data_IF_623181791327
#
_entry.id   IF_623181791327
#
_cell.length_a   1.000
_cell.length_b   1.000
_cell.length_c   1.000
_cell.angle_alpha   90.00
_cell.angle_beta   90.00
_cell.angle_gamma   90.00
#
_symmetry.space_group_name_H-M   'P 1'
#
loop_
_entity.id
_entity.type
_entity.pdbx_description
1 polymer ?
#
# COMPACT_ATOMS: atom_id res chain seq x y z
N UNK A 1 7.79 24.30 -14.27
CA UNK A 1 8.53 24.10 -13.29
C UNK A 1 9.14 22.78 -12.40
N UNK A 2 10.48 22.59 -12.85
CA UNK A 2 11.60 21.16 -12.21
C UNK A 2 11.59 21.47 -10.83
N UNK A 3 11.14 20.42 -10.29
CA UNK A 3 11.44 19.52 -8.85
C UNK A 3 12.80 19.51 -8.80
N UNK A 4 12.86 20.06 -7.66
CA UNK A 4 14.63 20.48 -7.34
C UNK A 4 14.95 18.22 -6.37
N UNK A 5 13.98 17.91 -6.08
CA UNK A 5 13.61 16.40 -5.46
C UNK A 5 13.30 15.54 -6.18
N UNK A 6 12.99 14.53 -6.45
CA UNK A 6 12.38 13.42 -7.36
C UNK A 6 12.09 12.10 -6.08
N UNK A 7 11.16 11.69 -5.76
CA UNK A 7 10.82 10.34 -5.29
C UNK A 7 10.31 9.52 -5.76
N UNK A 8 10.88 8.32 -6.48
CA UNK A 8 10.36 7.21 -6.81
C UNK A 8 10.14 5.81 -5.88
N UNK A 9 9.06 5.36 -5.41
CA UNK A 9 8.87 4.60 -4.18
C UNK A 9 8.98 2.91 -4.67
N UNK A 10 8.01 3.25 -6.22
CA UNK A 10 7.68 1.59 -6.93
C UNK A 10 7.84 1.91 -8.33
N UNK A 11 8.02 0.84 -9.37
CA UNK A 11 7.17 0.93 -10.54
C UNK A 11 6.35 -0.23 -10.69
N UNK A 12 4.94 -0.14 -10.67
CA UNK A 12 4.24 -1.46 -11.44
C UNK A 12 3.75 -0.92 -12.56
N UNK A 13 3.21 -2.11 -13.01
CA UNK A 13 2.22 -2.22 -14.05
C UNK A 13 0.55 -1.53 -14.03
N UNK A 14 0.83 -0.66 -13.59
CA UNK A 14 -0.70 0.19 -13.83
C UNK A 14 -0.56 1.03 -14.83
N UNK A 15 -1.51 1.61 -15.55
CA UNK A 15 -2.08 2.30 -16.93
C UNK A 15 -0.95 1.96 -17.76
N UNK A 16 -1.03 0.92 -18.01
CA UNK A 16 -0.01 0.08 -18.94
C UNK A 16 -0.70 0.55 -20.50
N UNK A 17 -1.96 0.60 -20.79
CA UNK A 17 -2.26 1.46 -21.80
C UNK A 17 -1.84 2.43 -23.03
N UNK A 18 -1.42 3.41 -21.59
CA UNK A 18 -0.31 4.59 -21.86
C UNK A 18 1.05 3.72 -22.43
N UNK A 19 1.58 2.94 -21.53
CA UNK A 19 2.48 2.33 -22.32
C UNK A 19 2.62 1.31 -23.39
N UNK A 20 1.53 0.71 -23.88
CA UNK A 20 1.36 0.27 -24.96
C UNK A 20 1.20 -1.34 -24.49
N UNK A 21 1.53 -1.83 -23.29
CA UNK A 21 1.68 -3.07 -22.64
C UNK A 21 3.35 -3.65 -22.81
N UNK A 22 4.36 -2.12 -22.25
CA UNK A 22 5.58 -2.69 -22.69
C UNK A 22 5.91 -1.80 -20.93
N UNK A 23 6.88 -3.12 -20.04
CA UNK A 23 7.24 -2.35 -18.92
C UNK A 23 8.50 -1.56 -19.51
N UNK A 24 9.64 -1.92 -20.26
CA UNK A 24 10.95 -1.07 -20.64
C UNK A 24 10.18 0.33 -20.95
N UNK A 25 9.45 0.69 -21.42
CA UNK A 25 8.91 2.13 -21.99
C UNK A 25 8.31 2.76 -20.11
N UNK A 26 7.65 1.78 -19.29
CA UNK A 26 7.23 2.65 -18.65
C UNK A 26 8.57 3.08 -17.84
N UNK A 27 9.39 2.13 -18.05
CA UNK A 27 10.47 2.36 -17.04
C UNK A 27 11.66 3.84 -17.98
N UNK A 28 11.47 3.66 -19.07
CA UNK A 28 12.00 4.55 -19.63
C UNK A 28 11.29 5.90 -19.32
N UNK A 29 10.28 6.34 -19.32
CA UNK A 29 9.67 7.24 -18.98
C UNK A 29 9.47 7.60 -17.18
N UNK A 30 9.72 7.16 -16.59
CA UNK A 30 10.55 7.42 -15.16
C UNK A 30 12.11 7.99 -15.27
N UNK A 31 12.37 7.19 -16.25
CA UNK A 31 14.27 8.16 -16.66
C UNK A 31 14.07 9.18 -17.25
N UNK A 32 12.97 9.19 -18.24
CA UNK A 32 12.49 10.45 -18.60
C UNK A 32 12.29 11.67 -17.48
N UNK A 33 11.32 11.16 -16.38
CA UNK A 33 11.07 12.51 -15.63
C UNK A 33 11.88 13.02 -14.43
N UNK A 34 12.41 11.63 -14.55
CA UNK A 34 14.18 12.42 -13.40
C UNK A 34 15.01 12.90 -14.45
N UNK A 35 15.31 12.89 -15.10
CA UNK A 35 16.20 13.45 -16.14
C UNK A 35 15.84 14.63 -16.68
N UNK A 36 14.63 14.91 -16.12
CA UNK A 36 13.72 16.46 -15.81
C UNK A 36 14.26 17.23 -14.68
N UNK A 37 14.95 16.83 -13.64
CA UNK A 37 15.98 17.94 -12.30
C UNK A 37 16.58 18.86 -13.22
N UNK A 38 16.71 19.60 -12.31
CA UNK A 38 18.54 20.53 -12.55
C UNK A 38 19.32 19.87 -11.85
N UNK A 39 20.65 19.79 -12.33
CA UNK A 39 21.88 19.05 -12.35
C UNK A 39 22.32 19.07 -10.68
N UNK A 40 21.68 20.10 -10.13
CA UNK A 40 21.62 19.65 -8.77
C UNK A 40 20.42 19.07 -7.71
N UNK A 41 19.70 18.75 -8.45
CA UNK A 41 18.58 17.94 -7.96
C UNK A 41 18.73 16.78 -7.33
N UNK A 42 18.52 15.68 -6.91
CA UNK A 42 18.32 14.63 -6.03
C UNK A 42 17.18 13.70 -6.36
N UNK A 43 17.67 12.55 -6.93
CA UNK A 43 16.26 11.70 -7.04
C UNK A 43 16.63 10.49 -6.08
N UNK A 44 15.29 10.27 -5.02
CA UNK A 44 15.43 9.34 -4.07
C UNK A 44 14.49 8.40 -4.52
N UNK A 45 15.47 7.32 -4.79
CA UNK A 45 14.83 5.79 -5.47
C UNK A 45 14.88 4.69 -4.43
N UNK A 46 13.52 4.47 -4.68
CA UNK A 46 13.14 2.66 -3.66
C UNK A 46 13.77 1.82 -4.20
N UNK A 47 15.85 1.16 -3.86
CA UNK A 47 15.57 -0.11 -4.56
C UNK A 47 15.28 -1.45 -3.96
N UNK A 48 14.30 -0.78 -3.07
CA UNK A 48 14.00 -2.70 -2.71
C UNK A 48 12.91 -3.28 -4.09
N UNK A 49 12.15 -1.76 -4.52
CA UNK A 49 11.84 -2.45 -5.64
C UNK A 49 12.31 -2.63 -6.67
N UNK A 50 12.68 -3.64 -7.71
CA UNK A 50 13.21 -4.15 -8.54
C UNK A 50 13.25 -3.54 -9.98
N UNK A 51 12.13 -2.92 -10.02
CA UNK A 51 12.06 -2.26 -11.58
C UNK A 51 12.41 -0.80 -11.12
N UNK A 52 12.31 -0.65 -9.69
CA UNK A 52 13.44 0.74 -9.65
C UNK A 52 14.52 0.60 -9.47
N UNK A 53 15.10 -0.24 -8.86
CA UNK A 53 16.07 -0.40 -9.07
C UNK A 53 17.01 -0.62 -10.62
N UNK A 54 16.39 -1.14 -11.35
CA UNK A 54 16.56 -1.68 -12.90
C UNK A 54 16.77 -0.09 -13.34
N UNK A 55 16.36 0.27 -12.89
CA UNK A 55 16.29 2.52 -13.63
C UNK A 55 17.72 2.96 -13.41
N UNK A 56 18.08 2.80 -11.98
CA UNK A 56 19.22 3.16 -11.31
C UNK A 56 20.61 3.88 -11.75
N UNK A 57 21.13 2.63 -12.81
CA UNK A 57 22.48 2.93 -14.23
C UNK A 57 21.71 3.99 -14.77
N UNK A 58 20.83 4.22 -15.06
CA UNK A 58 20.35 4.99 -16.66
C UNK A 58 20.26 6.53 -15.98
N UNK A 59 20.01 6.68 -14.57
CA UNK A 59 19.79 8.04 -14.32
C UNK A 59 21.10 8.97 -14.23
N UNK A 60 21.31 9.68 -14.37
CA UNK A 60 22.21 10.99 -14.16
C UNK A 60 22.79 11.64 -13.50
N UNK A 61 21.46 12.43 -12.82
CA UNK A 61 21.32 12.96 -11.53
C UNK A 61 21.69 12.05 -10.44
N UNK A 62 22.48 13.16 -9.47
CA UNK A 62 22.80 12.50 -7.97
C UNK A 62 21.34 11.95 -7.32
N UNK A 63 21.65 10.39 -7.50
CA UNK A 63 20.49 9.06 -6.62
C UNK A 63 21.37 9.32 -5.03
N UNK A 64 19.99 9.19 -4.73
CA UNK A 64 19.76 8.97 -2.74
C UNK A 64 18.81 7.80 -3.10
N UNK A 65 19.83 6.59 -2.73
CA UNK A 65 18.81 5.12 -2.78
C UNK A 65 18.28 4.67 -1.09
N UNK A 66 17.20 4.27 -1.29
CA UNK A 66 17.23 3.64 0.33
C UNK A 66 15.80 3.17 -0.03
N UNK A 67 15.56 2.11 1.19
CA UNK A 67 15.54 1.02 1.52
C UNK A 67 15.75 -0.16 2.76
N UNK A 68 15.26 -1.66 2.77
CA UNK A 68 15.90 -2.49 3.22
C UNK A 68 16.96 -3.04 2.97
N UNK A 69 17.45 -3.41 1.79
CA UNK A 69 18.42 -3.64 0.79
C UNK A 69 19.96 -2.97 1.43
N UNK A 70 21.37 -3.52 1.81
CA UNK A 70 22.52 -3.59 2.70
C UNK A 70 23.21 -2.36 2.02
N UNK A 71 22.77 -1.87 0.25
CA UNK A 71 23.37 -1.11 -0.49
C UNK A 71 22.39 0.16 -0.70
N UNK A 72 21.55 0.41 0.16
CA UNK A 72 21.17 1.43 0.71
C UNK A 72 21.64 2.83 1.14
N UNK A 73 21.65 3.84 0.86
CA UNK A 73 22.18 4.92 1.46
C UNK A 73 21.49 5.42 2.49
N UNK A 74 19.90 5.19 2.79
CA UNK A 74 19.40 5.13 3.88
C UNK A 74 18.78 3.88 4.01
N UNK A 75 19.08 3.58 4.96
CA UNK A 75 18.65 1.67 5.43
C UNK A 75 17.97 1.82 6.36
N UNK A 76 16.52 1.02 6.44
CA UNK A 76 16.20 0.57 7.48
C UNK A 76 16.47 -0.73 7.91
N UNK A 77 17.23 -1.66 9.10
CA UNK A 77 17.25 -2.31 10.12
C UNK A 77 16.40 -2.46 11.32
N UNK A 78 16.27 -3.69 11.73
CA UNK A 78 15.80 -4.19 12.86
C UNK A 78 13.76 -3.85 12.90
N UNK A 79 13.33 -4.00 11.78
CA UNK A 79 11.99 -3.81 11.96
C UNK A 79 10.96 -4.56 12.33
N UNK A 80 10.39 -4.29 12.97
CA UNK A 80 9.05 -4.90 13.86
C UNK A 80 8.13 -4.09 13.79
N UNK A 81 7.06 -4.83 14.12
CA UNK A 81 5.46 -4.08 14.26
C UNK A 81 5.49 -4.85 15.71
N UNK A 82 4.62 -3.52 16.36
CA UNK A 82 4.00 -2.98 17.84
C UNK A 82 3.17 -2.73 18.07
N UNK A 83 1.76 -3.83 17.91
CA UNK A 83 0.40 -3.00 17.75
C UNK A 83 0.00 -2.07 16.46
N UNK A 84 -0.11 -1.40 15.90
CA UNK A 84 -0.46 -0.32 14.96
C UNK A 84 0.59 0.37 14.41
N UNK A 85 2.08 0.42 15.25
CA UNK A 85 3.26 1.09 14.98
C UNK A 85 4.32 0.10 14.84
N UNK A 86 5.13 0.60 13.66
CA UNK A 86 6.45 0.48 13.88
C UNK A 86 7.52 0.78 13.91
N UNK A 87 8.28 -0.19 14.35
CA UNK A 87 9.83 0.21 15.15
C UNK A 87 10.86 -0.41 14.40
N UNK A 88 11.72 0.64 14.06
CA UNK A 88 13.03 0.24 12.93
C UNK A 88 14.30 1.33 13.05
N UNK A 89 15.10 1.08 13.11
CA UNK A 89 16.56 1.44 13.20
C UNK A 89 16.81 2.31 11.66
N UNK A 90 17.35 3.37 11.72
CA UNK A 90 17.95 3.55 10.20
C UNK A 90 19.22 4.37 10.19
N UNK A 91 20.03 3.42 9.42
CA UNK A 91 21.41 4.31 8.86
C UNK A 91 21.64 4.91 8.08
N UNK A 92 22.11 5.78 8.25
CA UNK A 92 22.55 7.04 7.23
C UNK A 92 23.72 6.91 6.48
N UNK A 93 24.49 6.10 5.05
CA UNK A 93 25.53 6.28 5.16
C UNK A 93 26.69 7.49 4.39
N UNK A 94 25.86 8.21 3.57
CA UNK A 94 26.08 9.69 3.23
C UNK A 94 25.31 10.81 3.20
N UNK A 95 25.66 11.57 3.40
CA UNK A 95 24.52 13.34 3.41
C UNK A 95 25.68 14.13 2.79
N UNK A 96 24.93 14.92 1.60
CA UNK A 96 25.55 15.25 0.16
C UNK A 96 25.68 16.52 0.16
N UNK A 97 24.45 17.41 1.13
CA UNK A 97 24.56 19.08 0.92
C UNK A 97 24.65 19.76 2.30
N UNK A 98 24.37 19.60 3.77
CA UNK A 98 24.52 20.15 4.71
C UNK A 98 25.18 20.01 5.82
N UNK A 99 26.07 19.36 5.73
CA UNK A 99 27.40 18.35 6.53
C UNK A 99 26.67 17.81 7.68
N UNK A 100 25.63 17.35 7.40
CA UNK A 100 24.75 16.02 8.51
C UNK A 100 25.72 14.96 8.29
N UNK A 101 26.36 14.51 9.41
CA UNK A 101 27.10 12.87 9.50
C UNK A 101 26.12 12.20 9.45
N UNK A 102 26.90 10.76 8.60
CA UNK A 102 26.40 9.66 8.88
C UNK A 102 26.01 9.27 10.22
N UNK A 103 24.80 8.89 10.11
CA UNK A 103 24.27 8.62 11.82
C UNK A 103 23.04 7.55 11.83
N UNK A 104 22.96 7.12 13.41
CA UNK A 104 21.77 5.90 13.11
C UNK A 104 20.82 6.80 13.98
N UNK A 105 19.50 6.45 13.29
CA UNK A 105 18.22 7.12 13.97
C UNK A 105 17.44 5.28 14.40
N UNK A 106 16.84 5.92 15.55
CA UNK A 106 15.75 5.17 16.29
C UNK A 106 14.31 5.66 16.19
N UNK A 107 13.60 4.86 14.77
CA UNK A 107 12.27 5.74 14.85
C UNK A 107 11.02 4.29 15.13
N UNK A 108 10.20 5.46 16.06
CA UNK A 108 8.84 4.48 15.67
C UNK A 108 7.78 5.28 14.82
N UNK A 109 7.53 4.90 14.10
CA UNK A 109 6.49 5.39 12.68
C UNK A 109 4.78 4.95 13.31
N UNK A 110 4.59 5.69 13.67
CA UNK A 110 3.04 5.37 13.99
C UNK A 110 1.84 5.30 12.94
N UNK A 111 2.37 4.36 11.91
CA UNK A 111 1.31 3.85 10.84
C UNK A 111 2.19 1.90 10.71
N UNK A 112 1.28 1.15 10.61
CA UNK A 112 1.41 -0.18 10.02
C UNK A 112 1.73 -0.51 9.05
N UNK A 113 2.54 -1.54 9.03
CA UNK A 113 2.98 -1.96 7.66
C UNK A 113 4.48 -1.67 7.68
N UNK A 114 4.90 -2.31 6.71
CA UNK A 114 6.54 -2.28 5.59
C UNK A 114 6.64 -1.45 4.70
N UNK A 115 5.77 -1.55 3.92
CA UNK A 115 5.86 -0.07 2.67
C UNK A 115 5.57 1.32 3.52
N UNK A 116 4.69 1.37 4.50
CA UNK A 116 5.40 2.64 5.64
C UNK A 116 6.31 3.24 5.80
N UNK A 117 7.06 1.79 6.80
CA UNK A 117 8.70 2.05 6.55
C UNK A 117 9.54 2.49 5.26
N UNK A 118 9.16 1.83 4.60
CA UNK A 118 9.52 2.25 3.02
C UNK A 118 9.23 3.88 2.43
N UNK A 119 8.22 4.08 2.75
CA UNK A 119 7.50 5.74 2.86
C UNK A 119 8.37 6.55 3.78
N UNK A 120 8.08 5.95 4.77
CA UNK A 120 9.16 6.75 6.05
C UNK A 120 10.62 7.15 5.71
N UNK A 121 10.94 5.91 4.88
CA UNK A 121 12.50 6.71 4.54
C UNK A 121 12.81 7.33 3.26
N UNK A 122 11.91 7.27 2.79
CA UNK A 122 11.73 8.13 1.58
C UNK A 122 12.04 9.51 2.22
N UNK A 123 10.72 9.85 3.03
CA UNK A 123 10.49 11.20 4.07
C UNK A 123 11.71 11.85 4.74
N UNK A 124 12.45 10.53 5.30
CA UNK A 124 14.00 10.69 6.20
C UNK A 124 15.07 11.28 5.05
N UNK A 125 15.05 10.80 3.98
CA UNK A 125 16.18 10.90 2.90
C UNK A 125 15.95 12.17 2.09
N UNK A 126 14.88 12.77 2.50
CA UNK A 126 14.27 14.10 2.13
C UNK A 126 14.80 15.21 2.50
N UNK A 127 14.25 14.55 4.11
CA UNK A 127 14.38 15.80 4.82
C UNK A 127 15.72 16.10 5.64
N UNK A 128 16.61 14.75 5.68
CA UNK A 128 17.75 14.75 5.40
C UNK A 128 19.17 15.76 4.99
N UNK A 129 18.14 15.50 3.65
CA UNK A 129 19.29 16.54 2.66
C UNK A 129 18.51 18.24 2.99
N UNK A 130 17.51 18.10 3.00
CA UNK A 130 17.29 19.57 3.57
C UNK A 130 17.59 20.17 4.61
N UNK A 131 18.31 19.32 5.46
CA UNK A 131 19.19 19.97 6.81
C UNK A 131 18.34 19.64 7.96
N UNK A 132 17.38 19.12 7.67
CA UNK A 132 16.22 18.58 9.03
C UNK A 132 16.75 18.15 10.19
N UNK A 133 16.49 18.28 11.32
CA UNK A 133 17.10 18.28 12.26
C UNK A 133 16.87 16.26 12.55
N UNK A 134 17.47 15.52 13.60
CA UNK A 134 17.28 14.47 13.84
C UNK A 134 16.04 14.07 14.63
N UNK A 135 15.65 14.99 15.71
CA UNK A 135 15.09 15.39 17.16
C UNK A 135 13.93 15.28 16.13
N UNK A 136 13.49 16.25 14.97
CA UNK A 136 12.29 16.44 14.32
C UNK A 136 12.13 15.78 13.17
N UNK A 137 12.92 15.03 12.98
CA UNK A 137 12.29 13.94 11.71
C UNK A 137 11.71 12.41 12.60
N UNK A 138 12.55 12.28 13.76
CA UNK A 138 11.96 11.12 15.03
C UNK A 138 10.64 11.71 14.99
N UNK A 139 9.99 12.77 15.52
CA UNK A 139 8.70 13.38 16.66
C UNK A 139 7.65 13.32 15.61
N UNK A 140 8.41 14.14 14.42
CA UNK A 140 7.14 14.12 13.46
C UNK A 140 6.82 12.72 12.99
N UNK A 141 7.74 11.79 12.49
CA UNK A 141 6.97 10.66 12.31
C UNK A 141 6.19 9.64 13.31
N UNK A 142 6.80 9.76 15.05
CA UNK A 142 5.98 9.39 15.83
C UNK A 142 4.78 10.36 16.17
N UNK A 143 4.29 10.99 15.66
CA UNK A 143 3.55 11.71 15.91
C UNK A 143 2.37 11.77 14.43
N UNK A 144 3.08 11.31 13.53
CA UNK A 144 1.76 11.36 11.92
C UNK A 144 1.12 10.42 12.31
N UNK A 145 -0.11 10.73 11.73
CA UNK A 145 -1.54 10.39 12.36
C UNK A 145 -2.08 9.40 10.54
N UNK A 146 -1.18 9.97 9.49
CA UNK A 146 -1.67 9.08 8.21
C UNK A 146 -1.82 9.89 7.64
N UNK A 147 -2.66 9.83 6.23
CA UNK A 147 -3.14 10.43 5.22
C UNK A 147 -4.50 9.95 5.38
N UNK A 148 -6.00 10.28 4.76
CA UNK A 148 -6.59 10.18 4.94
C UNK A 148 -6.74 9.15 4.25
N UNK A 149 -7.89 7.84 4.26
CA UNK A 149 -8.39 6.75 3.44
C UNK A 149 -7.10 6.15 3.36
N UNK A 150 -6.44 6.04 3.89
CA UNK A 150 -4.44 5.58 3.92
C UNK A 150 -4.56 4.78 5.30
N UNK A 151 -4.76 3.25 5.43
CA UNK A 151 -5.31 2.49 6.89
C UNK A 151 -5.82 3.45 7.78
N UNK A 152 -7.13 4.13 7.41
CA UNK A 152 -7.28 5.23 8.06
C UNK A 152 -7.97 4.16 9.30
N UNK A 153 -7.76 5.00 10.26
CA UNK A 153 -8.59 3.63 11.75
C UNK A 153 -9.74 4.54 12.48
N UNK A 154 -11.08 4.42 12.58
CA UNK A 154 -12.14 4.91 12.91
C UNK A 154 -12.66 4.49 14.18
N UNK A 155 -11.46 3.53 14.52
CA UNK A 155 -12.14 3.00 16.25
C UNK A 155 -13.06 1.46 16.22
N UNK A 156 -13.26 1.72 16.87
CA UNK A 156 -14.24 0.25 17.55
C UNK A 156 -15.45 1.03 17.20
N UNK A 157 -16.63 0.33 16.47
CA UNK A 157 -17.64 0.17 16.09
C UNK A 157 -18.51 -0.81 16.95
N UNK A 158 -19.52 0.03 17.44
CA UNK A 158 -20.69 -1.01 18.01
C UNK A 158 -21.52 -2.04 16.80
N UNK A 159 -21.50 -3.16 17.25
CA UNK A 159 -22.84 -4.18 16.40
C UNK A 159 -23.59 -4.12 17.25
N UNK A 160 -25.10 -3.87 16.25
CA UNK A 160 -26.56 -4.27 16.93
C UNK A 160 -26.36 -5.84 17.56
N UNK A 161 -26.18 -6.75 17.34
CA UNK A 161 -25.53 -8.10 17.65
C UNK A 161 -24.87 -8.00 19.31
N UNK A 162 -24.31 -6.92 19.79
CA UNK A 162 -23.61 -6.94 20.65
C UNK A 162 -22.09 -6.92 20.14
N UNK A 163 -21.29 -6.47 21.32
CA UNK A 163 -20.00 -6.40 21.16
C UNK A 163 -19.64 -5.20 20.11
N UNK A 164 -18.03 -5.08 19.41
CA UNK A 164 -17.86 -4.47 18.53
C UNK A 164 -17.11 -5.10 17.39
N UNK A 165 -16.84 -4.04 16.31
CA UNK A 165 -15.19 -4.34 15.83
C UNK A 165 -14.71 -2.88 14.97
N UNK A 166 -13.23 -3.22 14.76
CA UNK A 166 -12.31 -2.09 14.50
C UNK A 166 -12.64 -1.81 13.03
N UNK A 167 -13.02 -0.40 12.56
CA UNK A 167 -13.02 0.15 10.99
C UNK A 167 -11.67 0.64 10.68
N UNK A 168 -11.18 -0.01 9.66
CA UNK A 168 -10.03 0.52 9.04
C UNK A 168 -10.68 0.82 7.55
N UNK A 169 -10.31 2.51 7.07
CA UNK A 169 -10.57 2.78 5.50
C UNK A 169 -9.42 2.62 4.91
N UNK A 170 -9.20 2.14 3.48
CA UNK A 170 -7.75 2.08 2.58
C UNK A 170 -8.63 2.56 1.10
N UNK A 171 -7.80 3.39 0.69
CA UNK A 171 -8.29 3.96 -0.62
C UNK A 171 -7.49 2.48 -1.65
N UNK A 172 -6.70 2.06 -1.02
CA UNK A 172 -6.10 0.70 -1.95
C UNK A 172 -7.15 0.52 -3.16
N UNK A 173 -6.78 0.24 -3.87
CA UNK A 173 -7.52 -0.42 -5.33
C UNK A 173 -6.78 -1.26 -6.52
N UNK A 174 -5.79 -1.59 -6.32
CA UNK A 174 -4.55 -2.58 -7.02
C UNK A 174 -4.34 -3.59 -5.93
N UNK A 175 -4.66 -4.78 -6.46
CA UNK A 175 -3.91 -5.81 -5.48
C UNK A 175 -2.76 -6.09 -5.50
N UNK A 176 -1.51 -4.96 -5.45
CA UNK A 176 -0.24 -4.82 -4.52
C UNK A 176 -0.52 -4.10 -3.68
N UNK A 177 -1.68 -2.39 -3.43
CA UNK A 177 -1.72 -2.16 -2.71
C UNK A 177 -2.88 -2.46 -1.47
N UNK A 178 -3.65 -4.02 -1.93
CA UNK A 178 -4.48 -4.58 -1.32
C UNK A 178 -3.66 -5.39 -0.24
N UNK A 179 -2.79 -6.40 -1.24
CA UNK A 179 -1.33 -6.87 -0.58
C UNK A 179 -0.66 -6.58 1.11
N UNK A 180 -0.48 -5.13 0.70
CA UNK A 180 -0.01 -4.10 1.52
C UNK A 180 -0.81 -4.06 2.90
N UNK A 181 -1.45 -3.44 2.62
CA UNK A 181 -2.87 -3.38 3.46
C UNK A 181 -3.34 -4.43 4.05
N UNK A 182 -3.33 -5.85 3.44
CA UNK A 182 -3.60 -7.15 4.12
C UNK A 182 -2.52 -7.56 5.52
N UNK A 183 -1.41 -7.34 4.50
CA UNK A 183 0.04 -7.48 5.48
C UNK A 183 -0.20 -6.49 6.77
N UNK A 184 -0.61 -5.38 6.59
CA UNK A 184 -0.27 -4.66 7.69
C UNK A 184 -1.06 -4.93 8.93
N UNK A 185 -2.43 -4.86 8.14
CA UNK A 185 -3.09 -5.71 8.97
C UNK A 185 -3.28 -7.00 9.88
N UNK A 186 -2.81 -7.99 9.25
CA UNK A 186 -2.08 -8.99 9.85
C UNK A 186 -1.21 -8.77 10.85
N UNK A 187 -0.22 -7.69 10.37
CA UNK A 187 0.82 -7.51 11.56
C UNK A 187 0.46 -6.77 12.87
N UNK A 188 -0.51 -6.36 12.56
CA UNK A 188 -1.36 -4.79 13.89
C UNK A 188 -2.28 -5.79 14.53
N UNK A 189 -3.18 -6.82 14.21
CA UNK A 189 -4.19 -7.83 14.34
C UNK A 189 -3.98 -9.18 14.55
N UNK A 190 -3.08 -9.42 15.01
CA UNK A 190 -2.40 -10.85 14.55
C UNK A 190 -3.22 -11.76 15.05
N UNK A 191 -4.41 -11.97 15.89
CA UNK A 191 -5.28 -13.02 16.55
C UNK A 191 -6.87 -12.46 15.89
N UNK A 192 -6.88 -11.33 15.01
CA UNK A 192 -8.39 -11.18 14.88
C UNK A 192 -8.62 -11.19 13.19
N UNK A 193 -9.61 -11.30 13.35
CA UNK A 193 -10.22 -11.90 12.23
C UNK A 193 -10.45 -10.73 10.65
N UNK A 194 -10.31 -10.74 9.85
CA UNK A 194 -10.08 -9.43 8.80
C UNK A 194 -11.37 -9.74 7.85
N UNK A 195 -12.30 -9.11 8.17
CA UNK A 195 -13.16 -8.57 7.02
C UNK A 195 -12.99 -7.60 5.57
N UNK A 196 -13.23 -7.99 4.23
CA UNK A 196 -12.86 -7.08 3.76
C UNK A 196 -14.17 -6.55 2.92
N UNK A 197 -14.85 -5.24 2.92
CA UNK A 197 -15.49 -4.91 2.04
C UNK A 197 -14.75 -4.05 1.05
N UNK A 198 -15.51 -4.68 -0.47
CA UNK A 198 -14.35 -4.28 -1.51
C UNK A 198 -14.98 -3.76 -2.76
N UNK A 199 -14.85 -2.46 -3.48
CA UNK A 199 -15.43 -2.05 -4.75
C UNK A 199 -14.20 -2.74 -5.56
N UNK A 200 -14.08 -3.11 -6.58
CA UNK A 200 -13.33 -3.51 -7.48
C UNK A 200 -13.57 -1.76 -8.42
N UNK A 201 -12.69 -1.29 -8.92
CA UNK A 201 -12.75 -0.32 -9.82
C UNK A 201 -11.99 -0.66 -11.28
N UNK A 202 -12.74 0.15 -12.56
CA UNK A 202 -12.73 -0.16 -13.42
C UNK A 202 -12.90 -1.38 -14.10
N UNK A 203 -13.24 -1.27 -15.31
CA UNK A 203 -13.39 -3.28 -15.74
C UNK A 203 -12.15 -3.80 -16.49
N UNK A 204 -11.68 -2.79 -17.14
CA UNK A 204 -9.74 -3.02 -17.43
C UNK A 204 -8.75 -3.95 -16.57
N UNK A 205 -8.79 -2.73 -15.37
CA UNK A 205 -8.50 -3.20 -14.24
C UNK A 205 -8.39 -4.38 -13.56
N UNK A 206 -9.88 -4.94 -13.44
CA UNK A 206 -10.41 -5.93 -12.92
C UNK A 206 -9.93 -7.24 -13.67
N UNK A 207 -10.40 -7.10 -15.10
CA UNK A 207 -10.01 -7.79 -16.09
C UNK A 207 -8.12 -8.21 -16.00
N UNK A 208 -7.56 -6.95 -15.96
CA UNK A 208 -5.99 -7.09 -16.40
C UNK A 208 -5.23 -7.59 -15.05
N UNK A 209 -5.64 -7.56 -13.64
CA UNK A 209 -5.36 -7.82 -12.99
C UNK A 209 -6.43 -8.61 -12.35
N UNK A 210 -6.97 -9.98 -12.75
CA UNK A 210 -8.39 -10.76 -12.67
C UNK A 210 -7.34 -11.73 -11.09
N UNK A 211 -6.06 -12.47 -11.78
CA UNK A 211 -5.69 -13.74 -11.14
C UNK A 211 -4.93 -12.69 -9.79
N UNK A 212 -4.70 -11.56 -9.54
CA UNK A 212 -3.53 -11.38 -8.77
C UNK A 212 -4.55 -10.67 -7.30
N UNK A 213 -5.91 -10.36 -8.11
CA UNK A 213 -7.15 -10.41 -7.09
C UNK A 213 -7.79 -11.15 -6.66
N UNK A 214 -7.51 -12.53 -6.87
CA UNK A 214 -8.13 -13.55 -6.62
C UNK A 214 -7.20 -14.30 -5.81
N UNK A 215 -5.88 -13.82 -5.78
CA UNK A 215 -4.78 -14.36 -4.36
C UNK A 215 -4.85 -13.24 -3.16
N UNK A 216 -5.25 -12.24 -3.67
CA UNK A 216 -5.21 -11.32 -2.69
C UNK A 216 -6.90 -11.30 -1.72
N UNK A 217 -7.96 -11.76 -2.68
CA UNK A 217 -9.04 -11.78 -1.63
C UNK A 217 -9.18 -12.72 -0.86
N UNK A 218 -8.48 -14.31 -1.31
CA UNK A 218 -8.89 -15.88 -0.85
C UNK A 218 -7.62 -15.97 0.72
N UNK A 219 -7.18 -14.54 0.79
CA UNK A 219 -6.58 -14.58 1.90
C UNK A 219 -7.41 -13.48 3.53
N UNK A 220 -8.34 -12.97 2.95
CA UNK A 220 -8.93 -12.36 4.08
C UNK A 220 -10.25 -13.39 5.01
N UNK A 221 -10.52 -13.32 6.32
CA UNK A 221 -11.37 -14.41 7.04
C UNK A 221 -13.17 -14.50 6.15
N UNK A 222 -13.09 -13.07 5.69
CA UNK A 222 -14.60 -13.07 5.42
C UNK A 222 -14.17 -11.84 4.24
N UNK A 223 -15.07 -11.62 2.94
CA UNK A 223 -15.89 -10.65 2.33
C UNK A 223 -17.14 -10.21 1.97
N UNK A 224 -16.99 -8.87 1.56
CA UNK A 224 -18.07 -8.30 1.01
C UNK A 224 -17.86 -7.41 -0.08
N UNK A 225 -17.99 -8.09 -1.59
CA UNK A 225 -17.58 -7.90 -2.59
C UNK A 225 -18.60 -6.90 -3.60
N UNK A 226 -18.76 -5.87 -4.13
CA UNK A 226 -19.68 -4.99 -4.89
C UNK A 226 -19.62 -5.17 -6.57
N UNK A 227 -20.54 -4.66 -7.32
CA UNK A 227 -19.78 -4.36 -8.64
C UNK A 227 -18.97 -3.57 -8.31
N UNK A 228 -18.39 -3.38 -9.93
CA UNK A 228 -17.05 -3.05 -10.09
C UNK A 228 -17.96 -1.21 -10.49
N UNK A 229 -17.26 -0.65 -10.07
CA UNK A 229 -17.28 0.93 -10.33
C UNK A 229 -16.58 0.90 -11.49
N UNK A 230 -17.50 1.49 -13.08
CA UNK A 230 -17.24 1.57 -13.77
C UNK A 230 -16.15 2.69 -14.32
N UNK A 231 -16.05 3.71 -13.49
CA UNK A 231 -15.04 4.90 -14.20
C UNK A 231 -15.43 5.30 -15.42
N UNK A 232 -16.29 5.31 -16.27
CA UNK A 232 -17.03 5.85 -17.64
C UNK A 232 -16.45 4.50 -18.63
N UNK A 233 -15.92 3.50 -18.04
CA UNK A 233 -15.67 2.05 -18.78
C UNK A 233 -17.01 1.01 -19.59
N UNK A 234 -17.02 0.41 -20.48
CA UNK A 234 -18.32 -0.41 -20.98
C UNK A 234 -18.09 -1.56 -20.03
N UNK A 235 -18.99 -2.24 -19.89
CA UNK A 235 -18.86 -3.63 -18.69
C UNK A 235 -17.94 -4.48 -19.94
N UNK A 236 -17.19 -5.20 -18.86
CA UNK A 236 -16.27 -6.64 -19.68
C UNK A 236 -16.99 -7.74 -19.04
N UNK A 237 -17.32 -8.75 -19.78
CA UNK A 237 -17.83 -10.06 -19.68
C UNK A 237 -16.59 -10.54 -18.68
N UNK A 238 -16.82 -11.62 -17.47
CA UNK A 238 -16.11 -11.55 -16.27
C UNK A 238 -15.27 -11.23 -15.74
N UNK A 239 -14.91 -9.70 -16.07
CA UNK A 239 -14.63 -8.79 -15.26
C UNK A 239 -15.59 -8.13 -14.66
N UNK A 240 -15.71 -9.15 -13.73
CA UNK A 240 -16.95 -8.11 -12.32
C UNK A 240 -17.09 -9.02 -11.40
N UNK A 241 -17.25 -8.52 -10.50
CA UNK A 241 -17.38 -8.35 -8.78
C UNK A 241 -17.78 -9.56 -8.78
N UNK A 242 -18.92 -10.40 -8.98
CA UNK A 242 -19.54 -11.53 -8.64
C UNK A 242 -18.31 -12.83 -9.27
N UNK A 243 -18.10 -12.67 -10.54
CA UNK A 243 -16.68 -13.71 -11.02
C UNK A 243 -15.93 -13.11 -10.31
N UNK A 244 -15.13 -12.39 -9.42
CA UNK A 244 -14.20 -12.45 -8.71
C UNK A 244 -14.45 -12.94 -7.22
N UNK A 245 -15.68 -12.91 -7.14
CA UNK A 245 -16.16 -13.35 -5.87
C UNK A 245 -16.08 -15.17 -6.18
N UNK A 246 -16.66 -15.61 -7.34
CA UNK A 246 -16.64 -16.97 -7.40
C UNK A 246 -15.32 -17.39 -7.52
N UNK A 247 -14.35 -16.79 -8.33
CA UNK A 247 -13.03 -17.37 -8.50
C UNK A 247 -12.69 -17.17 -7.16
N UNK A 248 -12.65 -16.43 -5.99
CA UNK A 248 -12.00 -16.32 -4.53
C UNK A 248 -12.48 -17.42 -3.70
N UNK A 249 -13.30 -17.43 -4.09
CA UNK A 249 -14.24 -19.04 -3.66
C UNK A 249 -13.74 -20.05 -3.73
N UNK A 250 -13.20 -20.24 -4.93
CA UNK A 250 -12.88 -21.71 -6.11
C UNK A 250 -11.14 -21.72 -5.59
N UNK A 251 -10.39 -20.72 -5.45
CA UNK A 251 -8.83 -20.82 -5.13
C UNK A 251 -8.62 -21.78 -4.25
N UNK A 252 -7.31 -22.21 -4.59
CA UNK A 252 -6.92 -23.70 -3.85
C UNK A 252 -6.73 -22.92 -1.95
N UNK A 253 -7.50 -24.05 -1.23
CA UNK A 253 -7.04 -23.44 0.11
C UNK A 253 -6.16 -23.91 0.96
N UNK A 254 -4.97 -24.38 0.30
CA UNK A 254 -3.80 -25.46 1.17
C UNK A 254 -3.06 -24.56 2.16
N UNK A 255 -2.75 -22.98 2.43
CA UNK A 255 -2.15 -22.45 3.04
C UNK A 255 -2.73 -21.55 4.10
N UNK A 256 -3.85 -21.46 3.89
CA UNK A 256 -4.88 -20.26 5.19
C UNK A 256 -5.75 -20.84 5.81
N UNK A 257 -6.54 -20.39 6.47
CA UNK A 257 -7.70 -20.86 7.14
C UNK A 257 -8.88 -20.58 5.63
N UNK A 258 -9.32 -21.38 5.02
CA UNK A 258 -10.42 -20.77 4.36
C UNK A 258 -11.05 -19.98 3.98
N UNK A 259 -11.68 -18.84 3.08
CA UNK A 259 -12.42 -18.25 2.92
C UNK A 259 -13.73 -19.13 2.85
N UNK A 260 -14.44 -19.30 3.70
CA UNK A 260 -16.12 -20.04 3.82
C UNK A 260 -17.31 -19.46 2.82
N UNK A 261 -17.69 -20.47 2.49
CA UNK A 261 -18.82 -19.03 1.34
C UNK A 261 -20.25 -18.72 2.29
N UNK A 262 -19.92 -19.46 3.54
CA UNK A 262 -21.03 -18.89 4.42
C UNK A 262 -20.04 -17.09 5.36
N UNK A 263 -18.92 -17.05 5.06
CA UNK A 263 -18.56 -15.40 5.13
C UNK A 263 -18.24 -14.58 4.02
N UNK A 264 -18.91 -15.19 2.89
CA UNK A 264 -18.86 -14.05 1.39
C UNK A 264 -20.56 -13.51 1.29
N UNK A 265 -20.45 -12.47 1.40
CA UNK A 265 -21.54 -11.69 0.31
C UNK A 265 -21.19 -10.55 -0.90
N UNK A 266 -22.05 -10.51 -1.54
CA UNK A 266 -22.39 -9.56 -2.73
C UNK A 266 -23.73 -8.90 -2.25
N UNK A 267 -22.96 -7.18 -2.65
CA UNK A 267 -23.78 -6.27 -2.68
C UNK A 267 -23.50 -5.80 -4.07
N UNK A 268 -25.33 -5.59 -4.61
CA UNK A 268 -25.11 -5.15 -6.00
C UNK A 268 -24.52 -3.64 -5.88
N UNK A 269 -24.86 -3.00 -4.81
CA UNK A 269 -24.50 -1.75 -4.82
C UNK A 269 -23.73 -1.25 -3.57
N UNK A 270 -22.91 0.10 -3.81
CA UNK A 270 -22.66 0.37 -2.31
C UNK A 270 -23.45 0.36 -1.70
N UNK A 271 -24.74 0.81 -1.19
CA UNK A 271 -25.81 0.59 -0.30
C UNK A 271 -26.17 -0.31 0.03
N UNK A 272 -26.01 -1.23 -0.37
CA UNK A 272 -26.33 -2.52 0.76
C UNK A 272 -25.01 -3.38 1.42
N UNK A 273 -24.19 -2.46 1.20
CA UNK A 273 -22.86 -3.15 1.90
C UNK A 273 -22.94 -3.00 3.44
N UNK A 274 -23.74 -2.51 4.12
CA UNK A 274 -24.06 -2.25 5.45
C UNK A 274 -24.69 -3.71 6.01
N UNK A 275 -26.00 -3.75 4.86
CA UNK A 275 -26.61 -5.00 5.02
C UNK A 275 -25.94 -6.21 5.10
N UNK A 276 -25.27 -6.49 4.11
CA UNK A 276 -24.48 -7.20 3.62
C UNK A 276 -23.49 -7.71 4.99
N UNK A 277 -22.72 -6.78 5.39
CA UNK A 277 -21.96 -6.84 6.62
C UNK A 277 -22.41 -7.29 7.72
N UNK A 278 -24.02 -6.88 8.17
CA UNK A 278 -24.31 -7.18 9.45
C UNK A 278 -24.43 -8.80 9.29
N UNK A 279 -24.45 -9.51 8.43
CA UNK A 279 -24.65 -10.84 8.49
C UNK A 279 -23.53 -11.47 8.26
N UNK A 280 -22.01 -10.67 8.23
CA UNK A 280 -21.17 -11.57 8.18
C UNK A 280 -20.05 -10.84 9.55
N UNK A 281 -20.17 -10.05 9.78
CA UNK A 281 -19.14 -9.53 11.00
C UNK A 281 -19.82 -10.13 12.13
N UNK A 282 -18.49 -9.97 13.10
CA UNK A 282 -18.77 -10.73 14.27
C UNK A 282 -18.14 -9.84 15.51
N UNK A 283 -18.17 -9.99 16.71
CA UNK A 283 -17.64 -9.38 17.72
C UNK A 283 -16.12 -9.90 17.78
N UNK A 284 -14.96 -8.27 18.04
CA UNK A 284 -13.92 -8.26 17.72
C UNK A 284 -13.30 -8.74 16.01
N UNK A 285 -14.06 -9.07 15.12
CA UNK A 285 -13.69 -7.97 13.85
C UNK A 285 -13.17 -7.32 13.49
N UNK A 286 -11.81 -6.75 12.77
CA UNK A 286 -11.54 -5.87 12.07
C UNK A 286 -12.19 -6.18 10.02
N UNK A 287 -12.98 -4.85 10.30
CA UNK A 287 -13.55 -4.60 8.88
C UNK A 287 -12.43 -3.62 8.23
N UNK A 288 -11.60 -4.11 6.81
CA UNK A 288 -11.50 -2.96 6.10
C UNK A 288 -12.30 -2.83 4.83
N UNK A 289 -12.48 -1.45 4.70
CA UNK A 289 -13.11 -0.77 3.51
C UNK A 289 -12.34 -0.29 2.11
N UNK A 290 -12.18 -1.22 1.32
CA UNK A 290 -11.18 -0.70 0.58
C UNK A 290 -12.09 -0.37 -0.88
N UNK A 291 -11.49 0.81 -1.92
CA UNK A 291 -11.66 1.13 -3.17
C UNK A 291 -11.25 2.50 -2.90
N UNK A 292 -11.27 2.50 -4.58
CA UNK A 292 -11.02 4.26 -4.69
C UNK A 292 -12.48 5.01 -5.23
N UNK A 293 -13.41 4.24 -4.78
CA UNK A 293 -15.16 4.74 -5.06
C UNK A 293 -15.39 5.53 -3.60
N UNK A 294 -17.03 5.74 -3.17
CA UNK A 294 -17.72 6.08 -1.99
C UNK A 294 -17.81 4.34 -1.35
N UNK A 295 -16.74 3.10 -1.11
CA UNK A 295 -17.05 2.00 -0.03
C UNK A 295 -17.20 2.89 1.36
#
# INVERSE_FOLDING_TARGET
LFPAMEVVTNIDADHMDTYQHDMARLKQAFVQFIQRMPFYGVAVLCIDDANVRDIVPFVSQPVLRYGLSDDADIRASNVRAEGTRMHFTVDRKTVRRHGNKPGRLEVQLNLPGLHNVQNALAAIGIATELGVSDEAIVKSLSEFSGVGRRFQRYGEIPLASGGSFTLIDDYGHHPVEMAATLSAARGAYPDRRLVLAFQPHRFTRTRDCFGEFVQVLKNFDALVLTEVYPAGEAKIPGADGQSLMKAALAADKTTIPSLNAAAVAFASSVAEIPEKLSAVLRDGDVLITMGAGSV
#
